data_IF_577588894745
#
_entry.id   IF_577588894745
#
_cell.length_a   1.000
_cell.length_b   1.000
_cell.length_c   1.000
_cell.angle_alpha   90.00
_cell.angle_beta   90.00
_cell.angle_gamma   90.00
#
_symmetry.space_group_name_H-M   'P 1'
#
loop_
_entity.id
_entity.type
_entity.pdbx_description
1 polymer ?
#
# COMPACT_ATOMS: atom_id res chain seq x y z
N UNK A 1 -7.89 28.02 35.13
CA UNK A 1 -7.21 26.65 34.25
C UNK A 1 -7.54 26.29 32.91
N UNK A 2 -6.37 27.50 32.25
CA UNK A 2 -6.19 27.45 31.00
C UNK A 2 -5.63 25.91 29.65
N UNK A 3 -7.15 26.12 29.18
CA UNK A 3 -6.86 24.70 27.71
C UNK A 3 -5.41 25.38 27.52
N UNK A 4 -4.56 24.07 27.14
CA UNK A 4 -3.59 23.91 26.21
C UNK A 4 -4.11 23.88 25.15
N UNK A 5 -3.48 25.44 24.15
CA UNK A 5 -4.45 24.79 22.64
C UNK A 5 -3.19 23.57 22.09
N UNK A 6 -4.08 22.91 21.25
CA UNK A 6 -2.96 21.76 20.42
C UNK A 6 -1.98 22.32 20.00
N UNK A 7 -0.89 20.72 20.09
CA UNK A 7 0.34 21.59 19.17
C UNK A 7 0.35 21.31 18.00
N UNK A 8 -0.29 21.64 16.83
CA UNK A 8 -0.42 21.85 15.09
C UNK A 8 1.40 21.27 15.22
N UNK A 9 1.87 20.79 14.53
CA UNK A 9 3.11 20.54 14.40
C UNK A 9 3.58 22.24 13.19
N UNK A 10 4.36 22.98 13.62
CA UNK A 10 4.53 24.16 12.92
C UNK A 10 5.25 24.03 11.85
N UNK A 11 4.67 24.14 10.60
CA UNK A 11 5.63 23.90 9.30
C UNK A 11 6.12 25.11 8.95
N UNK A 12 7.56 25.29 8.34
CA UNK A 12 8.02 26.87 8.83
C UNK A 12 8.10 27.16 7.02
N UNK A 13 7.96 28.03 6.40
CA UNK A 13 7.90 27.92 4.91
C UNK A 13 9.07 29.03 4.48
N UNK A 14 9.73 28.26 3.80
CA UNK A 14 10.88 28.38 2.55
C UNK A 14 10.77 28.32 1.20
N UNK A 15 10.13 29.20 0.37
CA UNK A 15 9.81 29.74 -1.05
C UNK A 15 11.21 29.87 -1.42
N UNK A 16 11.74 28.96 -2.50
CA UNK A 16 13.19 29.94 -3.88
C UNK A 16 12.44 28.84 -4.68
N UNK A 17 12.10 29.74 -5.82
CA UNK A 17 12.04 28.41 -7.26
C UNK A 17 13.46 29.18 -8.10
N UNK A 18 13.86 28.56 -8.46
CA UNK A 18 14.81 28.69 -9.72
C UNK A 18 14.45 27.75 -11.25
N UNK A 19 14.59 28.19 -11.90
CA UNK A 19 14.08 27.43 -13.47
C UNK A 19 14.94 27.10 -14.31
N UNK A 20 15.42 25.85 -14.71
CA UNK A 20 16.29 25.36 -15.92
C UNK A 20 15.71 24.48 -16.49
N UNK A 21 16.75 25.00 -18.04
CA UNK A 21 15.58 24.93 -19.67
C UNK A 21 15.19 22.89 -19.47
N UNK A 22 14.53 22.85 -20.70
CA UNK A 22 13.78 21.58 -20.79
C UNK A 22 14.14 20.48 -21.75
N UNK A 23 14.61 19.10 -21.39
CA UNK A 23 14.22 17.74 -22.39
C UNK A 23 12.88 17.44 -22.23
N UNK A 24 12.69 17.52 -23.74
CA UNK A 24 11.31 17.20 -23.86
C UNK A 24 10.41 16.01 -22.93
N UNK A 25 10.03 16.20 -22.30
CA UNK A 25 8.62 14.98 -22.09
C UNK A 25 7.18 15.78 -22.42
N UNK A 26 6.23 14.84 -22.71
CA UNK A 26 4.87 15.29 -22.84
C UNK A 26 4.24 15.98 -21.66
N UNK A 27 3.90 17.07 -21.42
CA UNK A 27 3.11 17.50 -19.92
C UNK A 27 1.83 16.77 -20.64
N UNK A 28 1.09 16.11 -19.41
CA UNK A 28 -0.54 15.29 -19.73
C UNK A 28 -0.81 15.74 -18.21
N UNK A 29 -1.82 16.51 -18.81
CA UNK A 29 -3.08 16.58 -17.05
C UNK A 29 -4.10 15.05 -17.30
N UNK A 30 -4.07 14.85 -16.16
CA UNK A 30 -4.37 13.55 -16.03
C UNK A 30 -6.21 13.60 -15.58
N UNK A 31 -6.67 12.51 -15.78
CA UNK A 31 -8.27 12.35 -15.46
C UNK A 31 -7.94 12.11 -13.89
N UNK A 32 -9.26 12.94 -12.83
CA UNK A 32 -9.33 12.89 -11.50
C UNK A 32 -10.12 11.00 -11.37
N UNK A 33 -10.15 10.25 -10.63
CA UNK A 33 -10.79 9.30 -9.93
C UNK A 33 -11.64 9.63 -9.14
N UNK A 34 -12.55 9.30 -8.88
CA UNK A 34 -13.93 9.41 -8.20
C UNK A 34 -13.65 9.95 -6.76
N UNK A 35 -14.41 10.88 -6.59
CA UNK A 35 -14.20 11.16 -5.11
C UNK A 35 -16.23 11.12 -4.91
N UNK A 36 -16.12 10.22 -3.70
CA UNK A 36 -17.57 9.64 -2.96
C UNK A 36 -17.24 10.58 -1.53
N UNK A 37 -18.79 10.52 -1.33
CA UNK A 37 -18.89 11.17 -0.14
C UNK A 37 -19.16 9.74 0.92
N UNK A 38 -17.97 9.08 1.83
CA UNK A 38 -18.33 7.92 2.59
C UNK A 38 -20.11 8.28 3.42
N UNK A 39 -20.35 9.14 3.67
CA UNK A 39 -21.94 9.55 4.02
C UNK A 39 -22.57 8.75 3.01
N UNK A 40 -22.62 8.88 1.91
CA UNK A 40 -23.62 8.46 1.00
C UNK A 40 -23.74 6.98 0.80
N UNK A 41 -22.45 6.26 0.70
CA UNK A 41 -22.09 4.69 0.60
C UNK A 41 -22.90 3.89 1.87
N UNK A 42 -23.83 3.12 1.35
CA UNK A 42 -24.37 2.42 1.98
C UNK A 42 -23.86 1.28 3.05
N UNK A 43 -22.94 0.68 2.22
CA UNK A 43 -22.36 -0.85 2.59
C UNK A 43 -20.89 -0.95 1.88
N UNK A 44 -20.09 -1.88 2.35
CA UNK A 44 -18.86 -2.08 1.65
C UNK A 44 -19.21 -3.08 0.62
N UNK A 45 -20.42 -3.47 -0.06
CA UNK A 45 -20.68 -3.93 -1.48
C UNK A 45 -20.78 -2.58 -2.33
N UNK A 46 -21.51 -1.96 -1.96
CA UNK A 46 -21.72 -0.01 -2.93
C UNK A 46 -19.92 0.19 -2.77
N UNK A 47 -19.10 -0.03 -1.93
CA UNK A 47 -17.62 0.74 -2.51
C UNK A 47 -16.57 -0.37 -3.03
N UNK A 48 -16.85 -1.52 -3.08
CA UNK A 48 -16.29 -2.24 -3.63
C UNK A 48 -16.74 -2.42 -5.23
N UNK A 49 -17.94 -1.92 -5.56
CA UNK A 49 -18.71 -1.73 -7.01
C UNK A 49 -17.41 -0.86 -7.46
N UNK A 50 -17.00 0.23 -6.51
CA UNK A 50 -16.00 1.87 -6.85
C UNK A 50 -14.81 0.83 -7.14
N UNK A 51 -14.38 -0.14 -6.34
CA UNK A 51 -13.12 -0.43 -6.62
C UNK A 51 -12.81 -0.93 -7.12
N UNK A 52 -13.66 -2.03 -8.15
CA UNK A 52 -13.70 -2.78 -9.15
C UNK A 52 -13.25 -1.96 -10.05
N UNK A 53 -13.28 -0.67 -10.18
CA UNK A 53 -13.64 0.26 -12.00
C UNK A 53 -11.61 0.82 -11.56
N UNK A 54 -11.79 1.03 -10.33
CA UNK A 54 -10.76 1.76 -10.53
C UNK A 54 -10.28 2.29 -9.16
N UNK A 55 -9.20 3.17 -8.52
CA UNK A 55 -9.14 3.94 -7.49
C UNK A 55 -10.43 4.64 -7.30
N UNK A 56 -10.00 5.17 -5.52
CA UNK A 56 -11.55 6.10 -5.49
C UNK A 56 -10.83 7.42 -4.19
N UNK A 57 -11.39 8.22 -3.86
CA UNK A 57 -11.04 9.26 -2.79
C UNK A 57 -12.31 9.17 -2.00
N UNK A 58 -12.40 8.59 -0.21
CA UNK A 58 -13.69 8.67 -0.03
C UNK A 58 -13.16 10.15 0.97
N UNK A 59 -14.23 11.15 1.34
CA UNK A 59 -14.23 11.90 2.01
C UNK A 59 -15.58 11.58 3.09
N UNK A 60 -15.21 11.90 4.21
CA UNK A 60 -15.68 11.60 5.72
C UNK A 60 -15.86 10.05 5.77
N UNK A 61 -15.26 9.66 5.78
CA UNK A 61 -14.38 8.19 5.72
C UNK A 61 -15.19 7.45 6.58
N UNK A 62 -14.34 8.31 8.22
CA UNK A 62 -15.10 8.03 9.34
C UNK A 62 -16.41 8.37 10.09
N UNK A 63 -17.05 9.55 9.25
CA UNK A 63 -17.74 10.31 10.28
C UNK A 63 -19.28 9.64 10.35
N UNK A 64 -19.42 7.89 9.57
CA UNK A 64 -20.68 6.97 9.89
C UNK A 64 -20.40 5.93 11.07
N UNK A 65 -18.65 6.30 11.73
CA UNK A 65 -18.37 5.33 12.91
C UNK A 65 -17.70 6.08 13.77
N UNK A 66 -18.38 7.18 14.81
CA UNK A 66 -18.25 7.66 15.82
C UNK A 66 -16.83 7.72 16.78
N UNK A 67 -16.96 6.23 17.00
CA UNK A 67 -15.61 5.57 17.90
C UNK A 67 -14.69 5.55 17.38
N UNK A 68 -14.59 5.63 15.79
CA UNK A 68 -13.37 5.50 14.74
C UNK A 68 -12.76 6.71 14.30
N UNK A 69 -13.84 7.84 14.33
CA UNK A 69 -13.93 9.13 14.00
C UNK A 69 -13.10 10.34 15.43
N UNK A 70 -13.77 9.61 16.69
CA UNK A 70 -12.95 10.16 18.01
C UNK A 70 -11.37 9.60 17.84
N UNK A 71 -11.34 8.18 17.40
CA UNK A 71 -9.71 7.69 17.33
C UNK A 71 -8.77 8.51 16.85
N UNK A 72 -9.42 8.61 15.26
CA UNK A 72 -8.72 9.57 14.56
C UNK A 72 -8.07 10.71 14.88
N UNK A 73 -9.39 11.70 15.78
CA UNK A 73 -9.33 13.13 15.67
C UNK A 73 -8.41 13.35 17.18
N UNK A 74 -8.60 11.77 18.55
CA UNK A 74 -7.63 12.17 19.20
C UNK A 74 -6.27 11.72 19.61
N UNK A 75 -6.29 10.55 18.71
CA UNK A 75 -5.00 10.05 19.00
C UNK A 75 -3.46 10.52 18.09
N UNK A 76 -4.18 11.35 17.32
CA UNK A 76 -2.51 11.59 16.27
C UNK A 76 -1.87 12.69 16.35
N UNK A 77 -2.32 13.63 17.25
CA UNK A 77 -1.58 15.32 17.14
C UNK A 77 -0.57 15.16 18.88
N UNK A 78 -1.71 15.00 19.68
CA UNK A 78 -0.98 15.12 20.84
C UNK A 78 -0.65 13.74 21.63
N UNK A 79 -1.54 12.84 22.05
CA UNK A 79 -1.70 11.22 22.49
C UNK A 79 -0.73 10.42 21.72
N UNK A 80 -0.06 10.44 20.37
CA UNK A 80 0.75 9.52 19.65
C UNK A 80 2.26 10.16 19.40
N UNK A 81 2.00 11.56 19.21
CA UNK A 81 3.81 12.10 19.62
C UNK A 81 4.01 11.96 20.97
N UNK A 82 3.18 12.03 22.06
CA UNK A 82 3.39 11.90 23.11
C UNK A 82 4.20 10.16 23.57
N UNK A 83 3.62 9.27 23.06
CA UNK A 83 3.47 7.87 22.87
C UNK A 83 4.95 7.27 22.23
N UNK A 84 5.23 7.17 21.48
CA UNK A 84 5.95 7.40 19.78
C UNK A 84 7.39 7.88 19.92
N UNK A 85 7.33 9.31 20.59
CA UNK A 85 8.17 10.49 20.17
C UNK A 85 9.60 10.18 20.54
N UNK A 86 10.13 9.88 21.33
CA UNK A 86 11.33 8.66 21.41
C UNK A 86 11.92 7.61 20.89
N UNK A 87 10.92 7.06 20.28
CA UNK A 87 10.97 5.77 19.16
C UNK A 87 12.09 5.94 18.19
N UNK A 88 12.92 5.01 18.40
CA UNK A 88 14.32 5.04 17.66
C UNK A 88 13.56 4.71 15.96
N UNK A 89 13.96 5.13 14.88
CA UNK A 89 13.45 4.61 13.55
C UNK A 89 14.49 4.79 12.40
N UNK A 90 13.96 3.67 11.49
CA UNK A 90 14.95 3.91 10.46
C UNK A 90 13.86 4.88 9.26
N UNK A 91 15.06 5.88 8.93
CA UNK A 91 14.42 7.07 8.04
C UNK A 91 14.93 6.94 6.28
N UNK A 92 14.66 7.11 5.52
CA UNK A 92 14.97 7.32 3.70
C UNK A 92 15.24 8.57 3.38
N UNK A 93 16.56 8.69 3.14
CA UNK A 93 17.12 9.71 2.29
C UNK A 93 16.87 9.51 1.07
N UNK A 94 15.50 10.50 0.11
CA UNK A 94 15.55 10.19 -1.22
C UNK A 94 16.07 11.77 -1.88
N UNK A 95 17.61 11.37 -2.62
CA UNK A 95 17.81 12.55 -3.76
C UNK A 95 17.01 12.15 -5.06
N UNK A 96 16.51 13.54 -5.68
CA UNK A 96 16.04 13.58 -6.97
C UNK A 96 17.16 13.16 -8.12
N UNK A 97 17.08 11.89 -8.04
CA UNK A 97 17.77 11.51 -9.26
C UNK A 97 17.37 10.21 -10.00
N UNK A 98 17.38 10.01 -11.32
CA UNK A 98 16.86 8.70 -12.01
C UNK A 98 17.00 7.32 -10.83
N UNK A 99 16.17 7.08 -9.93
CA UNK A 99 16.33 5.51 -9.54
C UNK A 99 17.25 5.37 -8.83
N UNK A 100 17.92 5.83 -7.90
CA UNK A 100 19.13 5.75 -6.82
C UNK A 100 18.32 4.92 -5.43
N UNK A 101 19.01 3.99 -5.20
CA UNK A 101 19.09 3.49 -3.93
C UNK A 101 19.32 4.74 -3.02
N UNK A 102 17.73 4.86 -1.71
CA UNK A 102 17.66 5.81 -0.92
C UNK A 102 19.16 5.36 0.46
N UNK A 103 19.15 6.52 1.07
CA UNK A 103 20.23 6.19 2.30
C UNK A 103 19.59 6.15 3.06
N UNK A 104 19.56 5.15 4.29
CA UNK A 104 19.57 4.75 4.93
C UNK A 104 19.90 5.67 6.65
N UNK A 105 19.03 6.50 7.45
CA UNK A 105 19.51 6.80 8.64
C UNK A 105 18.52 6.39 9.56
N UNK A 106 18.99 6.81 10.88
CA UNK A 106 18.09 6.37 12.36
C UNK A 106 17.77 7.90 12.97
N UNK A 107 16.67 7.84 13.82
CA UNK A 107 16.66 8.98 15.06
C UNK A 107 15.11 8.73 15.67
N UNK A 108 14.97 9.19 16.32
CA UNK A 108 14.06 9.79 17.41
C UNK A 108 12.93 9.75 15.95
N UNK A 109 11.69 9.36 16.34
CA UNK A 109 10.40 9.67 15.89
C UNK A 109 9.97 11.37 16.21
N UNK A 110 10.45 11.89 16.76
CA UNK A 110 10.69 13.75 16.77
C UNK A 110 11.45 14.06 16.43
N UNK A 111 12.85 13.47 16.51
CA UNK A 111 13.75 14.22 16.35
C UNK A 111 13.88 13.95 14.26
N UNK A 112 13.21 13.28 13.33
CA UNK A 112 13.12 12.99 12.44
C UNK A 112 12.10 14.23 11.77
N UNK A 113 10.51 14.44 12.70
CA UNK A 113 9.53 15.27 12.58
C UNK A 113 10.04 16.25 12.13
N UNK A 114 10.68 16.86 13.44
CA UNK A 114 11.02 18.24 13.78
C UNK A 114 12.25 18.92 13.06
N UNK A 115 13.36 18.14 12.98
CA UNK A 115 14.63 17.88 12.60
C UNK A 115 15.07 17.47 10.87
N UNK A 116 14.45 16.59 10.52
CA UNK A 116 14.99 16.34 9.42
C UNK A 116 13.59 16.25 7.95
N UNK A 117 12.40 16.27 8.23
CA UNK A 117 11.10 16.20 7.69
C UNK A 117 11.17 17.38 7.32
N UNK A 118 11.20 18.65 8.30
CA UNK A 118 11.30 19.51 8.06
C UNK A 118 12.56 20.49 6.84
N UNK A 119 13.96 19.91 6.57
CA UNK A 119 14.51 20.08 5.76
C UNK A 119 14.10 19.71 4.53
N UNK A 120 13.28 18.82 3.99
CA UNK A 120 12.95 18.37 2.73
C UNK A 120 12.77 19.30 2.42
N UNK A 121 12.95 18.85 0.98
CA UNK A 121 13.34 19.77 -0.48
C UNK A 121 12.50 18.78 -1.60
N UNK A 122 12.82 19.28 -2.71
CA UNK A 122 12.31 18.56 -4.02
C UNK A 122 12.84 17.91 -4.55
N UNK A 123 14.29 18.07 -4.12
CA UNK A 123 15.53 17.45 -4.73
C UNK A 123 16.47 16.89 -3.67
N UNK A 124 15.98 17.00 -2.02
CA UNK A 124 16.76 15.89 -1.11
C UNK A 124 15.59 16.00 -0.01
N UNK A 125 14.64 14.94 -0.45
CA UNK A 125 13.35 14.52 0.64
C UNK A 125 13.58 13.25 1.65
N UNK A 126 12.93 13.54 2.79
CA UNK A 126 12.93 12.33 3.76
C UNK A 126 11.67 11.62 3.48
N UNK A 127 11.86 10.56 3.77
CA UNK A 127 10.75 9.72 3.48
C UNK A 127 10.83 8.68 4.72
N UNK A 128 9.66 8.28 5.49
CA UNK A 128 9.66 6.83 6.48
C UNK A 128 8.07 6.39 5.96
N UNK A 129 8.51 4.71 6.24
CA UNK A 129 7.57 3.88 5.46
C UNK A 129 7.76 2.98 7.03
N UNK A 130 6.83 2.86 8.07
CA UNK A 130 7.44 2.12 9.05
C UNK A 130 5.76 1.18 9.48
N UNK A 131 6.00 -0.24 8.81
CA UNK A 131 4.90 -1.35 9.35
C UNK A 131 5.30 -2.22 10.66
N UNK A 132 6.22 -1.43 11.58
CA UNK A 132 5.94 -2.32 13.03
C UNK A 132 5.86 -1.41 13.88
N UNK A 133 5.92 0.05 13.83
CA UNK A 133 5.63 0.60 15.31
C UNK A 133 4.02 0.58 15.58
N UNK A 134 2.94 0.30 14.89
CA UNK A 134 1.99 -0.11 15.61
C UNK A 134 2.06 -1.23 15.65
N UNK A 135 2.21 -2.59 15.30
CA UNK A 135 2.17 -3.89 15.71
C UNK A 135 2.85 -4.44 17.03
N UNK A 136 3.66 -3.83 17.53
CA UNK A 136 4.49 -4.00 18.49
C UNK A 136 4.22 -3.43 20.16
N UNK A 137 3.38 -3.22 19.97
CA UNK A 137 2.40 -2.58 21.39
C UNK A 137 2.51 -3.69 22.55
N UNK A 138 3.32 -3.85 23.30
CA UNK A 138 3.36 -4.70 24.47
C UNK A 138 3.54 -3.69 25.29
N UNK A 139 2.36 -2.69 25.60
CA UNK A 139 2.12 -2.02 26.83
C UNK A 139 2.30 -0.38 26.18
N UNK A 140 1.39 0.34 25.83
CA UNK A 140 1.00 1.71 26.11
C UNK A 140 -0.38 1.93 25.91
N UNK A 141 -0.99 2.38 27.30
CA UNK A 141 -2.53 3.36 26.32
C UNK A 141 -3.57 3.39 24.94
N UNK A 142 -2.69 3.08 24.16
CA UNK A 142 -3.60 3.27 22.65
C UNK A 142 -3.90 1.78 22.35
N UNK A 143 -4.80 0.90 22.58
CA UNK A 143 -5.18 -0.70 21.73
C UNK A 143 -6.02 -0.39 20.52
N UNK A 144 -5.17 -0.98 19.51
CA UNK A 144 -5.71 -0.85 18.25
C UNK A 144 -6.43 0.21 18.09
N UNK A 145 -6.19 2.16 17.75
CA UNK A 145 -6.87 2.49 17.54
C UNK A 145 -7.29 3.12 16.24
N UNK A 146 -7.19 2.51 15.31
CA UNK A 146 -6.54 2.57 13.50
C UNK A 146 -7.66 1.81 12.86
N UNK A 147 -8.60 1.58 13.23
CA UNK A 147 -9.93 0.14 12.47
C UNK A 147 -10.04 1.44 11.39
N UNK A 148 -10.30 0.53 10.71
CA UNK A 148 -10.92 1.24 9.00
C UNK A 148 -12.24 1.10 9.39
N UNK A 149 -13.28 2.17 8.62
CA UNK A 149 -14.73 1.77 9.47
C UNK A 149 -15.58 0.65 9.01
N UNK A 150 -15.69 -0.27 9.72
CA UNK A 150 -16.66 -1.77 9.51
C UNK A 150 -18.05 -1.66 8.42
N UNK A 151 -18.58 -0.20 7.93
CA UNK A 151 -19.71 -0.12 7.75
C UNK A 151 -18.85 -0.64 5.84
N UNK A 152 -17.43 0.53 5.70
CA UNK A 152 -16.92 0.24 4.52
C UNK A 152 -16.09 -1.07 4.16
N UNK A 153 -15.47 -0.99 5.05
CA UNK A 153 -14.12 -2.36 4.69
C UNK A 153 -14.69 -3.51 5.27
N UNK A 154 -15.80 -4.09 5.99
CA UNK A 154 -16.16 -5.64 6.31
C UNK A 154 -15.72 -5.10 8.18
N UNK A 155 -16.83 -5.98 9.09
CA UNK A 155 -16.47 -6.07 10.17
C UNK A 155 -15.26 -6.95 10.38
N UNK A 156 -14.21 -8.11 9.28
CA UNK A 156 -13.52 -8.82 9.22
C UNK A 156 -12.83 -8.96 8.28
N UNK A 157 -10.92 -8.00 8.67
CA UNK A 157 -9.88 -8.52 7.67
C UNK A 157 -9.46 -9.78 7.53
N UNK A 158 -9.77 -10.81 6.41
CA UNK A 158 -9.28 -12.07 6.37
C UNK A 158 -7.74 -12.45 6.79
N UNK A 159 -7.12 -11.27 6.41
CA UNK A 159 -5.66 -11.08 7.03
C UNK A 159 -5.34 -11.77 8.65
N UNK A 160 -6.53 -11.22 9.31
CA UNK A 160 -6.42 -11.57 10.78
C UNK A 160 -6.43 -12.78 11.05
N UNK A 161 -7.05 -13.45 9.92
CA UNK A 161 -6.79 -15.25 9.95
C UNK A 161 -5.89 -16.07 10.00
N UNK A 162 -4.87 -15.37 9.03
CA UNK A 162 -3.58 -15.90 8.69
C UNK A 162 -2.94 -16.20 10.14
N UNK A 163 -2.03 -16.89 10.00
CA UNK A 163 -1.06 -17.56 10.76
C UNK A 163 -0.18 -16.33 11.12
N UNK A 164 0.23 -16.10 12.27
CA UNK A 164 1.15 -14.41 12.65
C UNK A 164 2.12 -14.30 11.95
N UNK A 165 3.21 -15.56 11.78
CA UNK A 165 4.68 -15.32 10.69
C UNK A 165 4.33 -15.17 9.72
N UNK A 166 3.07 -15.27 8.91
CA UNK A 166 3.02 -14.82 7.18
C UNK A 166 1.82 -13.71 7.27
N UNK A 167 1.32 -13.20 8.29
CA UNK A 167 0.11 -12.42 8.09
C UNK A 167 0.75 -11.30 7.60
N UNK A 168 0.27 -10.01 6.42
CA UNK A 168 0.96 -9.56 6.35
C UNK A 168 0.79 -8.08 7.64
N UNK A 169 1.41 -7.00 7.73
CA UNK A 169 1.39 -5.97 8.61
C UNK A 169 -0.04 -5.79 8.20
N UNK A 170 -0.24 -5.18 9.30
CA UNK A 170 -2.10 -4.79 9.10
C UNK A 170 -2.03 -2.81 8.63
N UNK A 171 -1.05 -2.28 9.33
CA UNK A 171 -0.34 -0.63 9.71
C UNK A 171 0.71 -0.78 9.18
N UNK A 172 0.60 0.56 8.33
CA UNK A 172 1.42 1.46 7.84
C UNK A 172 1.54 2.42 8.18
N UNK A 173 2.83 3.23 9.48
CA UNK A 173 3.23 4.98 9.05
C UNK A 173 3.30 4.97 8.10
N UNK A 174 3.64 6.16 7.41
CA UNK A 174 3.38 6.91 6.10
C UNK A 174 3.84 8.36 6.92
N UNK A 175 5.38 8.28 7.21
CA UNK A 175 5.81 10.37 7.18
C UNK A 175 6.56 11.26 5.75
N UNK A 176 6.36 11.94 5.53
CA UNK A 176 7.64 12.65 4.54
C UNK A 176 7.34 13.65 4.10
N UNK A 177 8.23 14.32 4.35
CA UNK A 177 9.07 15.73 3.97
C UNK A 177 8.64 16.56 2.43
N UNK A 178 8.43 17.73 1.83
CA UNK A 178 8.05 18.35 1.05
C UNK A 178 8.69 17.21 -0.39
N UNK A 179 8.63 17.16 -1.43
CA UNK A 179 8.98 16.16 -2.01
C UNK A 179 9.57 14.87 -2.01
N UNK A 180 9.29 14.35 -1.10
CA UNK A 180 9.61 12.97 -0.51
C UNK A 180 8.44 12.07 -1.35
N UNK A 181 8.89 10.77 -1.77
CA UNK A 181 7.96 10.04 -3.02
C UNK A 181 8.41 8.42 -2.43
N UNK A 182 6.73 7.32 -2.96
CA UNK A 182 7.25 6.41 -2.73
C UNK A 182 8.17 5.65 -3.87
N UNK A 183 7.87 4.99 -4.48
CA UNK A 183 8.75 4.44 -5.94
C UNK A 183 7.29 3.56 -6.64
N UNK A 184 7.58 3.70 -8.10
CA UNK A 184 6.32 3.16 -8.34
C UNK A 184 6.04 1.80 -8.14
N UNK A 185 4.73 1.34 -8.11
CA UNK A 185 4.68 0.14 -7.42
C UNK A 185 3.46 -0.45 -7.20
N UNK A 186 3.16 -1.91 -7.99
CA UNK A 186 1.87 -2.47 -7.27
C UNK A 186 1.93 -3.33 -5.75
N UNK A 187 1.07 -2.97 -5.05
CA UNK A 187 1.07 -3.74 -3.70
C UNK A 187 0.76 -5.34 -4.16
N UNK A 188 1.75 -6.02 -3.03
CA UNK A 188 1.56 -7.67 -2.69
C UNK A 188 -0.07 -8.00 -2.29
N UNK A 189 0.13 -9.13 -2.80
CA UNK A 189 -0.95 -10.12 -3.05
C UNK A 189 -2.44 -9.32 -3.50
N UNK A 190 -2.20 -8.34 -3.99
CA UNK A 190 -3.54 -8.20 -4.57
C UNK A 190 -4.89 -7.39 -3.80
N UNK A 191 -3.93 -6.93 -2.44
CA UNK A 191 -4.85 -7.04 -1.53
C UNK A 191 -5.82 -5.40 -1.73
N UNK A 192 -6.50 -4.60 -1.03
CA UNK A 192 -6.88 -3.47 -1.53
C UNK A 192 -6.03 -2.61 -0.21
N UNK A 193 -5.39 -1.31 -0.93
CA UNK A 193 -4.92 -0.63 -0.12
C UNK A 193 -5.36 0.22 0.27
N UNK A 194 -5.58 1.13 1.38
CA UNK A 194 -5.95 2.30 1.69
C UNK A 194 -5.44 3.55 2.48
N UNK A 195 -5.21 4.48 2.53
CA UNK A 195 -4.17 5.32 2.84
C UNK A 195 -5.10 6.75 3.33
N UNK A 196 -5.67 6.53 4.39
CA UNK A 196 -5.74 8.21 5.45
C UNK A 196 -4.72 8.96 5.36
N UNK A 197 -4.68 10.43 4.81
CA UNK A 197 -4.10 11.96 5.36
C UNK A 197 -4.14 12.30 5.86
N UNK A 198 -3.73 12.10 6.98
CA UNK A 198 -3.83 12.57 8.72
C UNK A 198 -3.48 14.59 8.56
N UNK A 199 -2.38 14.24 7.87
CA UNK A 199 -1.63 16.05 7.82
C UNK A 199 -1.08 16.10 6.28
N UNK A 200 -1.03 17.17 5.96
CA UNK A 200 -0.07 17.39 4.70
C UNK A 200 -1.00 17.42 3.38
N UNK A 201 -0.09 17.08 2.07
CA UNK A 201 -0.75 16.90 0.82
C UNK A 201 -0.15 16.68 0.34
N UNK A 202 -0.71 15.36 -0.72
CA UNK A 202 0.01 14.54 -1.82
C UNK A 202 -0.25 14.21 -3.05
N UNK A 203 0.24 13.82 -4.12
CA UNK A 203 0.09 13.25 -5.36
C UNK A 203 -0.33 12.00 -5.47
N UNK A 204 -1.52 11.38 -6.07
CA UNK A 204 -1.51 9.84 -6.59
C UNK A 204 -0.91 9.62 -7.92
N UNK A 205 -0.24 9.19 -8.76
CA UNK A 205 -0.72 8.75 -10.24
C UNK A 205 -0.67 7.18 -10.01
N UNK A 206 -1.84 6.81 -10.41
CA UNK A 206 -2.62 5.33 -10.94
C UNK A 206 -2.29 5.35 -12.28
N UNK A 207 -1.87 3.85 -12.24
CA UNK A 207 -2.10 3.04 -13.91
C UNK A 207 -2.94 1.29 -13.37
N UNK A 208 -3.75 1.94 -14.65
CA UNK A 208 -4.62 0.62 -14.50
C UNK A 208 -4.00 -0.37 -14.70
N UNK A 209 -4.22 -1.96 -14.44
CA UNK A 209 -3.43 -3.33 -14.09
C UNK A 209 -3.08 -3.18 -15.76
N UNK A 210 -2.30 -3.80 -15.72
CA UNK A 210 -1.66 -4.20 -17.50
C UNK A 210 -1.65 -2.92 -18.64
N UNK A 211 -1.79 -1.98 -18.33
CA UNK A 211 -2.16 -0.45 -19.01
C UNK A 211 -0.68 -0.35 -20.09
N UNK A 212 0.38 -0.69 -19.50
CA UNK A 212 1.69 -0.35 -19.79
C UNK A 212 3.34 -1.51 -19.23
N UNK A 213 3.90 -1.30 -20.23
CA UNK A 213 5.30 -1.87 -19.57
C UNK A 213 5.92 -0.74 -18.44
N UNK A 214 5.49 -0.75 -16.99
CA UNK A 214 6.00 0.15 -16.15
C UNK A 214 7.31 -0.10 -15.52
N UNK A 215 7.91 -1.11 -16.41
CA UNK A 215 9.37 -1.43 -15.42
C UNK A 215 9.77 -2.43 -14.64
N UNK A 216 7.85 -2.74 -14.13
CA UNK A 216 8.16 -2.98 -12.66
C UNK A 216 8.46 -4.64 -12.57
N UNK A 217 10.23 -4.83 -11.92
CA UNK A 217 10.77 -5.39 -11.71
C UNK A 217 10.31 -5.87 -9.99
N UNK A 218 10.20 -7.85 -9.38
CA UNK A 218 9.67 -8.28 -8.18
C UNK A 218 10.72 -7.43 -7.33
N UNK A 219 10.18 -7.13 -6.33
CA UNK A 219 10.72 -6.91 -5.32
C UNK A 219 11.12 -8.52 -4.17
N UNK A 220 11.98 -9.25 -4.17
CA UNK A 220 12.28 -9.72 -3.75
C UNK A 220 11.95 -9.76 -1.77
N UNK A 221 11.18 -10.40 -1.27
CA UNK A 221 11.41 -10.10 0.27
C UNK A 221 12.64 -10.53 0.48
N UNK A 222 13.37 -9.72 0.96
CA UNK A 222 14.84 -9.48 1.71
C UNK A 222 14.99 -10.81 2.96
N UNK A 223 13.40 -11.04 3.60
CA UNK A 223 13.39 -11.97 4.44
C UNK A 223 12.38 -12.84 4.49
N UNK A 224 12.35 -14.15 4.00
CA UNK A 224 11.73 -15.33 4.24
C UNK A 224 12.09 -15.66 5.74
N UNK A 225 12.91 -15.29 6.73
CA UNK A 225 12.31 -15.45 8.14
C UNK A 225 10.90 -14.63 8.47
N UNK A 226 10.13 -14.38 7.74
CA UNK A 226 8.80 -13.68 8.22
C UNK A 226 7.81 -12.84 7.46
N UNK A 227 8.55 -12.38 5.87
CA UNK A 227 7.20 -11.64 5.71
C UNK A 227 7.23 -11.70 4.15
N UNK A 228 6.06 -12.90 3.56
CA UNK A 228 5.41 -13.63 2.37
C UNK A 228 4.97 -12.37 1.70
N UNK A 229 5.29 -10.81 1.93
CA UNK A 229 4.63 -9.61 0.65
C UNK A 229 5.77 -9.17 0.07
N UNK A 230 6.11 -9.86 -1.78
CA UNK A 230 6.74 -10.04 -2.54
C UNK A 230 5.94 -9.09 -3.29
N UNK A 231 5.94 -7.27 -3.15
CA UNK A 231 5.22 -6.36 -4.41
C UNK A 231 6.30 -6.29 -5.60
N UNK A 232 5.43 -5.52 -6.18
CA UNK A 232 6.35 -5.26 -7.48
C UNK A 232 7.11 -3.83 -7.49
N UNK A 233 8.34 -3.68 -7.47
CA UNK A 233 8.48 -1.91 -7.90
C UNK A 233 9.47 -1.75 -8.91
N UNK A 234 9.05 -0.69 -9.83
CA UNK A 234 9.20 -0.02 -11.33
C UNK A 234 11.19 0.17 -10.50
N UNK A 235 12.06 -0.14 -12.16
CA UNK A 235 13.12 0.33 -11.97
C UNK A 235 13.66 0.85 -13.12
N UNK A 236 12.48 1.32 -14.07
CA UNK A 236 12.71 2.11 -15.17
C UNK A 236 11.51 3.47 -14.80
N UNK A 237 11.47 3.59 -14.23
CA UNK A 237 10.17 4.91 -13.69
C UNK A 237 10.44 5.58 -12.61
N UNK A 238 10.80 6.83 -12.56
CA UNK A 238 10.10 7.42 -11.10
C UNK A 238 9.22 8.60 -12.17
N UNK A 239 7.98 8.70 -11.93
CA UNK A 239 7.15 9.65 -12.35
C UNK A 239 6.93 11.04 -11.68
N UNK A 240 8.21 11.72 -10.77
CA UNK A 240 7.90 13.00 -10.25
C UNK A 240 9.29 12.93 -9.65
N UNK A 241 10.42 12.56 -10.80
CA UNK A 241 12.02 13.07 -11.26
C UNK A 241 11.75 14.61 -11.46
N UNK A 242 10.84 15.24 -11.98
CA UNK A 242 10.03 16.89 -11.96
C UNK A 242 9.10 16.85 -11.09
N UNK A 243 8.43 18.20 -10.27
CA UNK A 243 7.77 18.38 -9.68
C UNK A 243 6.82 18.66 -10.70
N UNK A 244 5.46 18.43 -10.31
CA UNK A 244 4.17 18.26 -10.64
C UNK A 244 3.64 19.58 -10.65
N UNK A 245 3.26 19.72 -11.97
CA UNK A 245 2.00 21.21 -11.61
C UNK A 245 0.84 20.50 -11.42
N UNK A 246 0.11 21.65 -10.76
CA UNK A 246 -1.38 21.30 -10.21
C UNK A 246 -1.45 23.31 -10.63
N UNK A 247 -2.92 22.52 -11.38
CA UNK A 247 -3.79 23.99 -11.88
C UNK A 247 -5.62 23.30 -11.43
N UNK A 248 -5.98 23.81 -10.61
CA UNK A 248 -7.51 23.85 -10.43
C UNK A 248 -7.63 22.15 -10.32
N UNK A 249 -7.27 22.02 -9.36
CA UNK A 249 -7.07 20.24 -8.58
C UNK A 249 -6.88 19.12 -9.90
N UNK A 250 -6.54 20.05 -11.07
CA UNK A 250 -5.67 18.74 -11.89
C UNK A 250 -4.01 19.04 -11.81
N UNK A 251 -3.96 17.82 -12.09
CA UNK A 251 -2.05 17.32 -12.04
C UNK A 251 -1.61 16.77 -13.49
N UNK A 252 -0.84 17.89 -13.61
CA UNK A 252 -0.04 17.47 -14.66
C UNK A 252 1.52 17.16 -14.74
N UNK A 253 1.89 15.70 -15.74
CA UNK A 253 2.85 15.55 -15.29
C UNK A 253 3.88 15.22 -16.37
N UNK A 254 5.32 15.53 -16.02
CA UNK A 254 5.77 15.21 -17.60
C UNK A 254 6.43 13.72 -17.36
N UNK A 255 5.62 12.85 -18.08
CA UNK A 255 5.38 11.86 -18.27
C UNK A 255 6.62 11.79 -19.42
N UNK A 256 6.95 10.32 -19.20
CA UNK A 256 8.40 9.72 -20.35
C UNK A 256 7.16 9.68 -21.53
N UNK A 257 7.62 9.89 -22.88
CA UNK A 257 6.87 9.48 -24.28
C UNK A 257 6.42 7.70 -24.10
N UNK A 258 7.07 6.79 -23.66
CA UNK A 258 6.50 5.51 -23.64
C UNK A 258 5.55 5.79 -22.68
N UNK A 259 5.46 6.91 -21.76
CA UNK A 259 4.19 6.69 -21.33
C UNK A 259 2.69 7.17 -21.62
N UNK A 260 3.55 8.49 -22.50
CA UNK A 260 1.91 9.64 -22.97
C UNK A 260 0.68 9.06 -23.19
N UNK A 261 0.96 7.81 -24.55
CA UNK A 261 0.02 7.27 -24.66
C UNK A 261 -0.84 6.37 -24.29
N UNK A 262 -0.46 6.02 -22.63
CA UNK A 262 -1.05 4.66 -22.02
C UNK A 262 -2.25 5.47 -21.16
N UNK A 263 -3.51 4.47 -21.67
CA UNK A 263 -5.14 4.47 -21.31
C UNK A 263 -5.29 4.52 -19.53
N UNK A 264 -6.47 5.36 -19.16
CA UNK A 264 -6.40 5.08 -17.88
C UNK A 264 -5.94 5.20 -17.10
N UNK A 265 -4.77 6.12 -17.07
CA UNK A 265 -4.15 6.82 -16.35
C UNK A 265 -4.90 7.86 -14.98
N UNK A 266 -4.84 7.67 -14.35
CA UNK A 266 -5.36 8.60 -13.24
C UNK A 266 -4.74 9.15 -12.35
N UNK A 267 -4.91 10.65 -12.16
CA UNK A 267 -4.23 11.38 -10.69
C UNK A 267 -4.87 12.14 -9.97
N UNK A 268 -4.47 12.25 -8.58
CA UNK A 268 -5.57 13.17 -7.79
C UNK A 268 -4.74 13.88 -6.97
N UNK A 269 -5.13 15.05 -6.33
CA UNK A 269 -4.23 15.73 -4.91
C UNK A 269 -5.18 15.13 -3.77
N UNK A 270 -4.77 14.40 -2.93
CA UNK A 270 -5.38 14.25 -1.77
C UNK A 270 -4.74 15.13 -0.83
N UNK A 271 -6.18 15.56 -0.11
CA UNK A 271 -6.45 16.73 0.88
C UNK A 271 -6.11 15.84 2.40
N UNK A 272 -5.99 16.64 3.62
CA UNK A 272 -6.04 15.87 4.84
C UNK A 272 -7.41 15.60 5.51
N UNK A 273 -7.89 14.22 5.84
CA UNK A 273 -8.89 13.78 5.94
C UNK A 273 -9.49 12.94 5.10
N UNK A 274 -8.96 13.10 4.06
CA UNK A 274 -9.25 12.46 2.83
C UNK A 274 -8.36 10.40 2.84
N UNK A 275 -9.50 9.52 2.73
CA UNK A 275 -8.72 8.30 2.10
C UNK A 275 -8.71 8.16 0.66
N UNK A 276 -7.61 7.46 0.52
CA UNK A 276 -7.37 6.96 -0.99
C UNK A 276 -7.77 5.82 -0.95
N UNK A 277 -8.22 4.67 -1.24
CA UNK A 277 -8.08 3.10 -1.97
C UNK A 277 -7.93 3.31 -3.15
N UNK A 278 -7.41 1.87 -3.03
CA UNK A 278 -6.14 1.46 -4.14
C UNK A 278 -6.73 0.09 -4.25
N UNK A 279 -7.18 -0.11 -5.76
CA UNK A 279 -8.02 -1.25 -6.26
C UNK A 279 -6.25 -2.51 -5.93
N UNK A 280 -6.61 -3.66 -5.90
CA UNK A 280 -5.89 -4.48 -6.82
C UNK A 280 -5.17 -4.86 -7.85
N UNK A 281 -3.80 -4.45 -8.20
CA UNK A 281 -3.31 -5.04 -9.03
C UNK A 281 -2.89 -3.27 -9.45
N UNK A 282 -3.83 -2.21 -9.23
CA UNK A 282 -3.40 -0.60 -9.66
C UNK A 282 -1.90 -0.65 -9.31
N UNK A 283 -0.83 -0.15 -10.21
CA UNK A 283 0.10 -0.06 -10.22
C UNK A 283 0.18 2.05 -9.80
N UNK A 284 1.31 2.15 -8.85
CA UNK A 284 0.81 3.64 -8.36
C UNK A 284 1.88 4.40 -7.56
N UNK A 285 2.45 5.99 -7.76
CA UNK A 285 3.34 6.42 -6.91
C UNK A 285 3.04 7.67 -6.15
N UNK A 286 3.28 8.06 -4.70
CA UNK A 286 2.77 8.98 -4.35
C UNK A 286 4.27 9.95 -4.43
N UNK A 287 3.56 11.24 -4.16
CA UNK A 287 4.56 12.68 -3.95
C UNK A 287 3.55 13.12 -3.16
N UNK A 288 4.55 14.19 -2.08
CA UNK A 288 4.39 14.94 -0.91
C UNK A 288 4.51 16.35 -1.40
N UNK A 289 3.40 16.86 -1.34
CA UNK A 289 3.87 18.34 -1.93
C UNK A 289 4.10 19.52 -0.80
N UNK A 290 3.15 18.69 0.44
CA UNK A 290 3.95 19.31 1.74
C UNK A 290 4.14 17.77 2.50
N UNK A 291 5.01 18.58 3.48
CA UNK A 291 5.25 17.37 4.84
C UNK A 291 3.71 17.06 5.15
N UNK A 292 3.60 15.82 5.49
CA UNK A 292 2.55 14.96 6.03
C UNK A 292 2.93 13.72 6.42
N UNK A 293 1.61 13.26 7.01
CA UNK A 293 1.93 12.43 8.12
C UNK A 293 0.30 11.53 7.40
N UNK A 294 0.59 9.92 7.21
CA UNK A 294 -0.59 9.04 6.84
C UNK A 294 -0.43 7.79 7.82
N UNK A 295 -1.63 6.96 7.54
CA UNK A 295 -1.81 5.51 7.69
C UNK A 295 -1.89 4.82 6.37
N UNK A 296 -1.68 3.96 6.04
CA UNK A 296 -2.15 3.05 5.65
C UNK A 296 -2.17 1.65 6.11
N UNK A 297 -3.25 0.99 4.95
CA UNK A 297 -4.30 -0.15 5.53
C UNK A 297 -4.07 -1.49 4.53
N UNK A 298 -4.01 -3.13 4.41
CA UNK A 298 -3.51 -3.67 3.72
C UNK A 298 -5.42 -4.04 3.71
N UNK A 299 -6.30 -4.34 3.26
CA UNK A 299 -7.43 -4.90 3.07
C UNK A 299 -7.66 -6.39 2.67
N UNK A 300 -7.94 -7.02 3.39
CA UNK A 300 -8.57 -8.85 2.69
C UNK A 300 -9.90 -8.93 2.98
N UNK A 301 -10.65 -8.88 2.14
CA UNK A 301 -12.11 -9.03 2.50
C UNK A 301 -12.52 -9.77 1.42
N UNK A 302 -14.11 -10.20 1.43
CA UNK A 302 -14.52 -11.15 0.61
C UNK A 302 -14.70 -10.81 -1.04
N UNK A 303 -14.52 -9.23 -1.96
CA UNK A 303 -14.32 -8.83 -2.90
C UNK A 303 -13.13 -9.28 -3.15
N UNK A 304 -11.79 -9.50 -2.44
CA UNK A 304 -10.32 -9.56 -3.04
C UNK A 304 -10.03 -11.03 -2.53
N UNK A 305 -10.35 -11.93 -1.78
CA UNK A 305 -10.02 -12.95 -1.16
C UNK A 305 -9.32 -14.23 -1.85
N UNK A 306 -9.79 -14.20 -3.15
CA UNK A 306 -9.78 -14.86 -4.26
C UNK A 306 -8.55 -14.75 -5.20
N UNK A 307 -8.29 -13.58 -4.94
CA UNK A 307 -6.92 -13.11 -6.09
C UNK A 307 -5.72 -12.37 -5.05
N UNK A 308 -5.81 -12.63 -4.03
CA UNK A 308 -5.10 -13.07 -2.66
C UNK A 308 -4.28 -14.28 -2.56
N UNK A 309 -5.27 -15.75 -2.74
CA UNK A 309 -4.87 -17.15 -2.87
C UNK A 309 -4.68 -17.07 -4.67
N UNK A 310 -5.16 -16.60 -5.56
CA UNK A 310 -4.27 -16.88 -6.87
C UNK A 310 -2.85 -16.24 -6.63
N UNK A 311 -2.63 -15.38 -6.07
CA UNK A 311 -1.15 -14.29 -6.04
C UNK A 311 -0.32 -15.43 -5.42
N UNK A 312 -0.75 -15.55 -4.25
CA UNK A 312 -0.03 -16.59 -3.42
C UNK A 312 0.38 -17.82 -3.99
N UNK A 313 -0.47 -18.64 -4.29
CA UNK A 313 -0.34 -19.45 -5.04
C UNK A 313 0.89 -19.90 -6.11
N UNK A 314 0.31 -18.71 -7.26
CA UNK A 314 1.52 -18.42 -8.20
C UNK A 314 2.83 -18.43 -7.88
N UNK A 315 3.10 -17.04 -6.78
CA UNK A 315 4.09 -17.26 -5.91
C UNK A 315 4.98 -18.47 -5.18
N UNK A 316 4.31 -19.24 -5.16
CA UNK A 316 4.97 -20.25 -4.41
C UNK A 316 5.52 -21.60 -5.75
N UNK A 317 4.39 -21.40 -6.95
CA UNK A 317 5.18 -22.24 -7.68
C UNK A 317 6.47 -21.44 -8.82
N UNK A 318 6.31 -19.80 -9.02
CA UNK A 318 7.90 -19.03 -9.18
C UNK A 318 8.48 -19.30 -8.60
N UNK A 319 8.47 -19.44 -7.19
CA UNK A 319 9.62 -19.30 -5.72
C UNK A 319 10.08 -20.76 -5.68
N UNK A 320 9.70 -21.81 -6.33
CA UNK A 320 10.03 -23.11 -6.46
C UNK A 320 11.22 -23.89 -7.07
N UNK A 321 11.20 -22.92 -8.09
CA UNK A 321 11.91 -22.83 -8.78
C UNK A 321 13.13 -22.02 -8.99
N UNK A 322 14.42 -22.26 -7.98
CA UNK A 322 15.53 -21.24 -7.52
C UNK A 322 15.21 -19.31 -7.32
N UNK A 323 14.80 -19.30 -6.09
CA UNK A 323 14.82 -17.46 -6.12
C UNK A 323 15.86 -16.97 -6.90
N UNK A 324 16.54 -17.30 -7.60
CA UNK A 324 17.97 -16.10 -8.24
C UNK A 324 17.21 -15.94 -9.47
N UNK A 325 16.31 -17.17 -10.04
CA UNK A 325 16.39 -16.83 -11.21
C UNK A 325 14.97 -15.98 -11.72
N UNK A 326 14.37 -15.10 -10.60
CA UNK A 326 13.04 -14.36 -10.34
C UNK A 326 13.04 -13.21 -10.26
N UNK A 327 13.99 -12.64 -9.97
CA UNK A 327 14.83 -11.39 -9.58
C UNK A 327 14.45 -10.74 -11.22
N UNK A 328 14.81 -11.11 -12.18
CA UNK A 328 15.21 -10.46 -13.18
C UNK A 328 13.81 -10.78 -14.08
N UNK A 329 12.55 -11.36 -13.79
CA UNK A 329 11.53 -11.50 -14.60
C UNK A 329 10.98 -10.23 -14.58
N UNK A 330 10.51 -9.34 -15.71
CA UNK A 330 9.55 -7.90 -15.61
C UNK A 330 8.62 -8.50 -15.69
N UNK A 331 7.31 -7.72 -15.09
CA UNK A 331 5.75 -7.74 -14.86
C UNK A 331 5.77 -7.62 -16.61
N UNK A 332 5.47 -8.69 -17.03
CA UNK A 332 4.95 -8.45 -18.68
C UNK A 332 3.32 -8.17 -18.63
N UNK A 333 2.33 -7.13 -19.15
CA UNK A 333 1.26 -6.35 -19.03
C UNK A 333 0.60 -8.14 -18.89
N UNK A 334 -0.38 -8.43 -17.80
CA UNK A 334 -1.27 -9.37 -17.03
C UNK A 334 -1.93 -9.71 -18.14
N UNK A 335 -1.67 -10.70 -19.52
CA UNK A 335 -1.44 -12.46 -18.53
C UNK A 335 -0.27 -12.24 -17.75
N UNK A 336 0.16 -12.38 -16.60
CA UNK A 336 1.43 -12.76 -16.01
C UNK A 336 3.09 -13.38 -17.19
N UNK A 337 4.03 -12.97 -16.65
CA UNK A 337 5.16 -13.27 -16.73
C UNK A 337 5.09 -14.82 -17.66
N UNK A 338 4.20 -15.47 -18.95
CA UNK A 338 3.83 -16.66 -19.20
C UNK A 338 3.65 -17.31 -20.75
N UNK A 339 4.56 -16.03 -21.38
CA UNK A 339 4.76 -16.74 -22.79
C UNK A 339 5.12 -18.22 -22.68
N UNK A 340 5.65 -19.20 -22.02
CA UNK A 340 5.38 -19.96 -21.86
C UNK A 340 4.86 -21.34 -20.71
N UNK A 341 3.89 -20.35 -20.17
CA UNK A 341 2.87 -21.32 -19.29
C UNK A 341 1.64 -20.59 -19.59
N UNK A 342 0.70 -20.93 -20.28
CA UNK A 342 -0.71 -20.66 -20.66
C UNK A 342 -1.30 -22.39 -19.60
N UNK A 343 -0.81 -23.39 -19.42
CA UNK A 343 -0.87 -24.34 -18.87
C UNK A 343 -0.91 -23.95 -17.48
N UNK A 344 0.18 -22.90 -16.42
CA UNK A 344 0.07 -22.88 -15.14
C UNK A 344 -0.71 -21.90 -14.81
N UNK A 345 -1.26 -20.78 -15.38
CA UNK A 345 -2.22 -19.78 -14.97
C UNK A 345 -3.04 -20.87 -14.96
N UNK A 346 -3.52 -21.31 -15.98
CA UNK A 346 -5.08 -22.69 -16.00
C UNK A 346 -5.23 -23.82 -14.89
N UNK A 347 -3.84 -23.74 -14.68
CA UNK A 347 -3.76 -24.33 -13.34
C UNK A 347 -3.88 -24.20 -12.06
N UNK A 348 -3.27 -22.90 -11.88
CA UNK A 348 -3.88 -22.10 -10.65
C UNK A 348 -4.98 -21.45 -10.79
N UNK A 349 -5.43 -21.39 -12.04
CA UNK A 349 -6.79 -20.86 -11.35
C UNK A 349 -7.75 -21.82 -10.95
N UNK A 350 -7.82 -23.37 -11.28
CA UNK A 350 -8.45 -24.10 -11.34
C UNK A 350 -8.20 -24.56 -9.66
N UNK A 351 -6.95 -24.75 -9.34
CA UNK A 351 -6.58 -24.94 -8.21
C UNK A 351 -7.41 -23.75 -6.91
N UNK A 352 -7.67 -22.94 -7.20
CA UNK A 352 -8.43 -21.79 -6.70
C UNK A 352 -9.91 -21.78 -6.83
N UNK A 353 -10.46 -22.02 -7.92
CA UNK A 353 -11.76 -22.74 -7.73
C UNK A 353 -12.46 -23.78 -6.89
N UNK A 354 -10.83 -24.71 -7.21
CA UNK A 354 -11.53 -25.53 -6.17
C UNK A 354 -11.18 -25.49 -4.49
N UNK A 355 -10.21 -24.71 -4.20
CA UNK A 355 -9.99 -24.62 -2.89
C UNK A 355 -10.96 -23.23 -2.38
N UNK A 356 -11.80 -21.98 -3.00
CA UNK A 356 -13.11 -21.33 -3.21
C UNK A 356 -13.80 -21.89 -3.31
N UNK A 357 -14.48 -23.26 -3.71
CA UNK A 357 -15.46 -23.78 -3.75
C UNK A 357 -16.18 -23.18 -2.51
N UNK A 358 -17.50 -23.46 -2.43
CA UNK A 358 -18.57 -23.00 -1.22
C UNK A 358 -18.78 -23.80 -0.10
N UNK A 359 -18.10 -23.84 0.69
CA UNK A 359 -18.63 -25.04 1.92
C UNK A 359 -20.24 -24.82 2.46
N UNK A 360 -21.06 -25.13 1.99
CA UNK A 360 -22.48 -25.26 2.47
C UNK A 360 -22.65 -24.14 3.48
N UNK A 361 -23.81 -23.45 2.89
CA UNK A 361 -25.42 -22.85 3.13
C UNK A 361 -25.09 -23.68 5.24
N UNK A 362 -25.25 -22.15 5.61
CA UNK A 362 -25.27 -22.47 7.19
C UNK A 362 -24.59 -22.60 8.17
N UNK A 363 -22.99 -22.39 7.57
CA UNK A 363 -21.54 -22.02 8.21
C UNK A 363 -21.32 -20.61 8.68
N UNK A 364 -20.59 -20.35 9.70
CA UNK A 364 -20.46 -19.28 9.64
C UNK A 364 -19.15 -18.41 8.68
N UNK A 365 -19.43 -17.57 8.90
CA UNK A 365 -17.90 -16.59 7.32
C UNK A 365 -16.77 -16.82 8.03
N UNK A 366 -16.52 -16.81 9.03
CA UNK A 366 -15.11 -17.10 9.71
C UNK A 366 -14.51 -18.05 9.27
N UNK A 367 -15.23 -19.44 9.78
CA UNK A 367 -15.05 -20.65 9.76
C UNK A 367 -14.84 -20.74 7.94
N UNK A 368 -15.74 -20.91 6.79
CA UNK A 368 -15.39 -20.88 5.94
C UNK A 368 -14.32 -20.48 5.30
N UNK A 369 -13.98 -19.28 5.63
CA UNK A 369 -12.30 -17.96 5.10
C UNK A 369 -11.04 -18.68 5.93
N UNK A 370 -11.51 -19.51 6.90
CA UNK A 370 -10.37 -20.15 7.40
C UNK A 370 -9.91 -21.17 7.20
N UNK A 371 -10.94 -22.15 6.48
CA UNK A 371 -11.05 -23.44 6.09
C UNK A 371 -10.08 -23.22 4.40
N UNK A 372 -10.66 -22.05 4.15
CA UNK A 372 -10.18 -21.58 2.46
C UNK A 372 -8.91 -21.30 3.05
N UNK A 373 -8.64 -20.17 3.98
CA UNK A 373 -6.85 -20.05 3.55
C UNK A 373 -5.68 -21.02 4.03
N UNK A 374 -6.24 -22.20 5.02
CA UNK A 374 -6.13 -23.29 5.49
C UNK A 374 -5.81 -24.12 4.31
N UNK A 375 -6.64 -24.65 3.33
CA UNK A 375 -6.35 -24.85 2.02
C UNK A 375 -5.37 -24.30 1.22
N UNK A 376 -5.30 -23.29 1.13
CA UNK A 376 -4.24 -22.42 0.00
C UNK A 376 -2.86 -22.25 0.51
N UNK A 377 -2.58 -22.47 1.75
CA UNK A 377 -1.59 -22.25 2.62
C UNK A 377 -0.85 -23.28 2.24
N UNK A 378 -1.50 -24.53 2.69
CA UNK A 378 -1.20 -25.92 2.62
C UNK A 378 -0.63 -26.36 1.08
N UNK A 379 -1.13 -26.16 0.33
CA UNK A 379 -0.76 -26.04 -1.33
C UNK A 379 0.20 -25.51 -1.55
N UNK A 380 0.27 -23.99 -1.45
CA UNK A 380 1.38 -22.90 -1.65
C UNK A 380 2.67 -24.30 -1.10
N UNK A 381 2.83 -24.23 0.25
CA UNK A 381 3.99 -24.94 0.73
C UNK A 381 4.23 -26.09 0.32
N UNK A 382 3.31 -27.15 -0.53
CA UNK A 382 3.67 -28.33 -1.59
C UNK A 382 4.14 -27.77 -2.89
N UNK A 383 3.63 -26.64 -3.30
CA UNK A 383 3.80 -26.36 -4.71
C UNK A 383 5.28 -25.60 -4.54
N UNK A 384 5.81 -25.06 -3.40
CA UNK A 384 7.01 -24.62 -3.51
C UNK A 384 8.42 -25.68 -3.43
N UNK A 385 7.68 -26.59 -1.89
CA UNK A 385 9.02 -27.19 -1.25
C UNK A 385 8.67 -29.26 -1.95
N UNK A 386 7.67 -29.25 -2.50
CA UNK A 386 7.54 -30.54 -2.87
C UNK A 386 6.31 -31.17 -1.65
N UNK A 387 5.82 -32.52 -2.42
CA UNK A 387 4.49 -32.88 -1.29
C UNK A 387 5.11 -32.90 0.63
N UNK A 388 6.39 -33.92 0.42
CA UNK A 388 6.26 -34.22 1.57
C UNK A 388 6.74 -32.62 2.40
N UNK A 389 7.96 -32.51 2.00
CA UNK A 389 8.86 -30.98 2.89
C UNK A 389 7.82 -29.91 2.83
N UNK A 390 6.57 -29.98 1.96
CA UNK A 390 5.45 -28.95 1.87
C UNK A 390 4.62 -29.19 2.84
N UNK A 391 4.01 -30.21 3.01
CA UNK A 391 3.11 -30.69 4.24
C UNK A 391 4.00 -30.26 5.56
N UNK A 392 5.18 -30.81 5.74
CA UNK A 392 5.96 -30.14 7.44
C UNK A 392 5.80 -28.69 7.12
N UNK A 393 6.46 -27.93 6.27
CA UNK A 393 6.15 -26.42 6.49
C UNK A 393 5.17 -26.30 6.61
N UNK A 394 3.92 -26.78 6.42
CA UNK A 394 2.48 -25.68 6.49
C UNK A 394 2.27 -26.57 7.71
N UNK A 395 2.97 -27.78 8.16
CA UNK A 395 2.50 -28.18 10.33
C UNK A 395 2.78 -27.02 10.95
N UNK A 396 4.73 -26.85 10.41
CA UNK A 396 5.37 -25.58 11.36
C UNK A 396 4.78 -24.54 11.11
N UNK A 397 3.75 -23.80 10.03
CA UNK A 397 3.20 -22.41 9.83
C UNK A 397 2.15 -22.57 10.72
N UNK A 398 1.41 -23.32 10.85
CA UNK A 398 -0.39 -23.64 11.27
C UNK A 398 -0.12 -23.83 12.83
N UNK A 399 0.45 -24.97 13.00
CA UNK A 399 0.62 -25.35 14.04
C UNK A 399 0.60 -24.36 15.31
N UNK A 400 1.23 -23.24 14.74
CA UNK A 400 2.44 -22.01 15.80
C UNK A 400 1.17 -21.15 15.69
N UNK A 401 -0.10 -21.19 15.49
CA UNK A 401 -1.25 -19.98 15.51
C UNK A 401 -1.65 -19.90 17.00
#
# INVERSE_FOLDING_TARGET
MERQRCRRISWGILISFNFLPITRGLLRTLPLPPCLDARDLPSQQALDAYIKKGPCVLTHAFDKDPNTRKMADDTFSDTFFEEFQDVELEVQLKRNSKIAKPRLYSGTLAGIVDGMMQKSTHEEAWYLLNEKLLEDSQNRKIKDPFRLPPSLFGKLDYFDLFPQRIRPKKHCLILGGTGARSFLHVDPFEWTGVNYLLEGRKIWTFFPPCSADLGLKRVLPEAWEGEVSAGWKSTDFDLYYKVPEIFEGAVTLDLPEVLADVEGVQALVQEEGELVVIPPGWAHQVYHLKPGLSLAWQVCNHGNLKNVIMHMLTWAIESGGNLRHAQERPLHGGKAGLGQMEGTQEHVTRMVEIICQDTTEGVDERHQVMATIEKALRQAMILRHGPERGLQAYERLWQKQ
#
